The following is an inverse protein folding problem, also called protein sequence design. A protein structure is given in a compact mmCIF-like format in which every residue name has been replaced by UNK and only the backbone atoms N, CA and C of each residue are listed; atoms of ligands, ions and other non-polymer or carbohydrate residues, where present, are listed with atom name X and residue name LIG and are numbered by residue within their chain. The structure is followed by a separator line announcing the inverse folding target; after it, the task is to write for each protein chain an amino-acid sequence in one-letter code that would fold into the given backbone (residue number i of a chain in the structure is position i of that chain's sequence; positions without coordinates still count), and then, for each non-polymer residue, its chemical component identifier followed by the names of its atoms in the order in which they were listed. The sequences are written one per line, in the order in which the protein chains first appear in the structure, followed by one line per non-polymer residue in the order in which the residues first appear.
data_IF_302971299685
#
_entry.id   IF_302971299685
#
_cell.length_a   1.000
_cell.length_b   1.000
_cell.length_c   1.000
_cell.angle_alpha   90.00
_cell.angle_beta   90.00
_cell.angle_gamma   90.00
#
_symmetry.space_group_name_H-M   'P 1'
#
loop_
_entity.id
_entity.type
_entity.pdbx_description
1 polymer ?
#
# COMPACT_ATOMS: atom_id res chain seq x y z
N UNK A 1 3.63 -14.94 5.37
CA UNK A 1 2.58 -14.98 3.98
C UNK A 1 3.31 -14.93 3.30
N UNK A 2 2.06 -15.74 2.26
CA UNK A 2 2.66 -15.98 1.09
C UNK A 2 2.12 -14.91 0.14
N UNK A 3 2.82 -14.53 -0.47
CA UNK A 3 3.12 -12.92 -1.43
C UNK A 3 2.77 -13.33 -2.62
N UNK A 4 3.22 -14.20 -3.07
CA UNK A 4 2.80 -14.96 -4.37
C UNK A 4 1.15 -15.36 -4.52
N UNK A 5 0.69 -15.86 -3.69
CA UNK A 5 -0.82 -16.08 -3.43
C UNK A 5 -1.82 -14.68 -3.76
N UNK A 6 -0.60 -13.68 -3.18
CA UNK A 6 -1.27 -12.30 -2.71
C UNK A 6 -1.62 -11.45 -4.59
N UNK A 7 -0.45 -11.67 -5.22
CA UNK A 7 -0.64 -11.18 -6.69
C UNK A 7 -1.34 -12.25 -7.23
N UNK A 8 -1.27 -13.61 -7.37
CA UNK A 8 -2.25 -14.11 -8.02
C UNK A 8 -3.58 -13.85 -7.72
N UNK A 9 -4.38 -13.74 -6.90
CA UNK A 9 -5.69 -13.77 -6.36
C UNK A 9 -6.27 -12.03 -6.81
N UNK A 10 -4.91 -11.20 -6.69
CA UNK A 10 -5.30 -9.47 -7.28
C UNK A 10 -5.24 -9.90 -8.82
N UNK A 11 -4.31 -10.67 -9.53
CA UNK A 11 -4.35 -10.62 -11.23
C UNK A 11 -5.68 -11.50 -11.58
N UNK A 12 -6.41 -11.99 -10.75
CA UNK A 12 -7.63 -12.74 -11.53
C UNK A 12 -8.90 -12.18 -10.74
N UNK A 13 -8.63 -10.93 -9.83
CA UNK A 13 -9.68 -10.24 -9.53
C UNK A 13 -10.59 -9.06 -10.58
N UNK A 14 -11.58 -9.16 -10.22
CA UNK A 14 -12.17 -7.88 -10.89
C UNK A 14 -12.10 -6.84 -10.62
N UNK A 15 -11.51 -6.10 -9.56
CA UNK A 15 -10.64 -4.76 -9.49
C UNK A 15 -9.35 -4.53 -10.44
N UNK A 16 -8.33 -5.39 -10.12
CA UNK A 16 -7.31 -5.69 -10.59
C UNK A 16 -7.49 -4.31 -12.09
N UNK A 17 -8.76 -4.26 -12.75
CA UNK A 17 -8.56 -3.34 -13.91
C UNK A 17 -8.94 -2.51 -13.85
N UNK A 18 -9.46 -1.75 -12.55
CA UNK A 18 -9.87 -1.00 -11.38
C UNK A 18 -8.53 0.24 -10.98
N UNK A 19 -7.59 -0.79 -10.60
CA UNK A 19 -6.12 0.38 -9.92
C UNK A 19 -5.54 0.82 -11.23
N UNK A 20 -5.05 1.83 -10.87
CA UNK A 20 -3.94 2.73 -11.43
C UNK A 20 -2.88 1.99 -11.09
N UNK A 21 -2.06 2.30 -12.04
CA UNK A 21 -0.81 1.80 -12.18
C UNK A 21 -0.12 2.42 -10.78
N UNK A 22 0.13 3.56 -10.07
CA UNK A 22 0.36 3.73 -9.34
C UNK A 22 0.25 3.48 -8.14
N UNK A 23 -1.20 2.87 -8.04
CA UNK A 23 -1.76 1.90 -7.14
C UNK A 23 -1.68 0.93 -6.44
N UNK A 24 -1.09 0.24 -8.23
CA UNK A 24 -0.54 -1.39 -7.93
C UNK A 24 1.13 -1.13 -7.25
N UNK A 25 1.77 -0.13 -8.06
CA UNK A 25 3.01 -0.28 -7.41
C UNK A 25 2.75 0.01 -5.87
N UNK A 26 2.15 0.83 -5.56
CA UNK A 26 2.32 0.93 -4.37
C UNK A 26 1.89 -0.34 -3.29
N UNK A 27 0.71 -1.19 -3.74
CA UNK A 27 0.39 -2.37 -3.20
C UNK A 27 1.27 -3.32 -3.51
N UNK A 28 2.20 -3.38 -5.08
CA UNK A 28 3.44 -4.34 -4.86
C UNK A 28 4.46 -3.86 -3.41
N UNK A 29 4.87 -2.40 -3.20
CA UNK A 29 5.99 -1.86 -2.30
C UNK A 29 5.00 -3.06 -0.95
N UNK A 30 4.11 -2.42 -0.32
CA UNK A 30 3.15 -2.82 0.81
C UNK A 30 3.47 -4.38 1.00
N UNK A 31 3.76 -5.05 -0.30
CA UNK A 31 3.24 -6.35 -0.01
C UNK A 31 4.37 -6.79 0.48
N UNK A 32 5.59 -6.21 -0.44
CA UNK A 32 7.17 -6.51 -0.04
C UNK A 32 7.61 -6.45 0.85
N UNK A 33 6.86 -5.12 1.53
CA UNK A 33 7.31 -4.78 2.69
C UNK A 33 6.60 -5.15 4.07
N UNK A 34 5.29 -6.34 4.18
CA UNK A 34 4.90 -6.71 5.01
C UNK A 34 5.82 -7.93 5.41
N UNK A 35 5.62 -8.37 6.94
CA UNK A 35 5.37 -9.59 7.10
C UNK A 35 4.57 -10.54 7.47
N UNK A 36 3.94 -10.01 7.47
CA UNK A 36 2.29 -11.02 7.86
C UNK A 36 0.78 -10.05 7.13
N UNK A 37 -0.15 -10.47 6.97
CA UNK A 37 -1.44 -9.80 7.04
C UNK A 37 -1.99 -9.05 8.75
N UNK A 38 -2.60 -8.67 8.29
CA UNK A 38 -3.38 -7.89 9.41
C UNK A 38 -2.45 -7.42 11.09
N UNK A 39 -1.06 -7.44 10.36
CA UNK A 39 -0.10 -6.81 11.28
C UNK A 39 0.29 -5.48 10.90
N UNK A 40 0.55 -4.42 11.78
CA UNK A 40 0.91 -3.08 11.60
C UNK A 40 2.24 -3.15 11.21
N UNK A 41 2.40 -2.93 9.79
CA UNK A 41 3.81 -2.02 9.32
C UNK A 41 4.18 -0.94 8.90
N UNK A 42 5.58 -0.69 8.95
CA UNK A 42 5.45 0.83 8.46
C UNK A 42 6.76 0.66 6.86
N UNK A 43 6.56 2.04 6.38
CA UNK A 43 7.39 1.88 5.40
C UNK A 43 7.80 3.82 5.41
N UNK A 44 9.23 3.88 4.97
CA UNK A 44 9.28 5.61 5.01
C UNK A 44 8.52 5.84 3.91
N UNK A 45 8.03 7.06 4.06
CA UNK A 45 7.64 7.89 2.72
C UNK A 45 8.44 8.13 1.78
N UNK A 46 9.63 8.62 1.94
CA UNK A 46 10.29 8.39 0.49
C UNK A 46 10.85 7.18 0.05
N UNK A 47 10.62 6.12 0.32
CA UNK A 47 10.67 4.53 0.02
C UNK A 47 9.15 4.67 -1.41
N UNK A 48 8.39 5.51 -0.43
CA UNK A 48 7.52 5.51 -1.50
C UNK A 48 7.06 6.57 -2.66
N UNK A 49 7.88 7.38 -2.62
CA UNK A 49 8.39 8.32 -3.25
C UNK A 49 8.88 8.05 -4.56
N UNK A 50 10.34 7.28 -4.08
CA UNK A 50 11.54 6.55 -4.77
C UNK A 50 10.13 5.25 -5.51
N UNK A 51 9.49 4.85 -5.37
CA UNK A 51 8.78 3.79 -6.22
C UNK A 51 7.82 4.34 -7.13
N UNK A 52 7.12 5.33 -7.17
CA UNK A 52 6.27 6.34 -7.81
C UNK A 52 7.07 7.11 -8.67
N UNK A 53 8.37 7.60 -8.62
CA UNK A 53 9.26 8.28 -8.93
C UNK A 53 8.75 9.87 -8.96
N UNK A 54 8.42 10.48 -8.03
CA UNK A 54 7.86 12.14 -7.77
C UNK A 54 7.99 11.79 -6.06
N UNK A 55 8.05 13.23 -5.76
CA UNK A 55 7.47 13.49 -4.31
C UNK A 55 5.33 13.55 -4.10
N UNK A 56 5.11 12.67 -3.31
CA UNK A 56 3.72 12.52 -3.15
C UNK A 56 3.09 13.68 -2.22
N UNK A 57 1.89 14.43 -2.37
CA UNK A 57 1.49 15.08 -1.44
C UNK A 57 0.68 13.92 -0.30
N UNK A 58 0.50 14.38 0.40
CA UNK A 58 -0.19 13.40 2.13
C UNK A 58 -1.77 13.23 1.04
N UNK A 59 -2.54 14.08 0.64
CA UNK A 59 -3.81 13.69 -0.03
C UNK A 59 -3.73 12.87 -1.25
N UNK A 60 -2.66 12.84 -2.18
CA UNK A 60 -2.63 12.19 -3.41
C UNK A 60 -2.24 10.22 -2.64
N UNK A 61 -1.69 10.35 -1.95
CA UNK A 61 -1.11 9.10 -0.79
C UNK A 61 -1.95 8.80 -0.05
N UNK A 62 -3.12 9.43 0.58
CA UNK A 62 -4.35 8.95 1.29
C UNK A 62 -5.40 8.45 0.03
N UNK A 63 -5.21 9.19 -1.16
CA UNK A 63 -6.09 8.70 -2.39
C UNK A 63 -5.89 7.74 -2.91
N UNK A 64 -4.57 7.00 -2.54
CA UNK A 64 -3.83 5.64 -2.81
C UNK A 64 -5.12 4.55 -2.41
N UNK A 65 -4.32 5.01 -0.73
CA UNK A 65 -4.43 3.78 0.22
C UNK A 65 -5.80 3.90 0.02
N UNK A 66 -6.45 5.07 0.15
CA UNK A 66 -8.57 4.84 0.34
C UNK A 66 -8.67 3.53 -1.04
N UNK A 67 -8.35 4.06 -2.12
CA UNK A 67 -8.14 2.77 -3.41
C UNK A 67 -8.11 1.38 -3.07
N UNK A 68 -7.03 1.18 -2.21
CA UNK A 68 -6.23 -0.14 -2.05
C UNK A 68 -7.60 -0.31 -1.18
N UNK A 69 -7.50 0.42 0.34
CA UNK A 69 -8.58 -0.52 0.86
C UNK A 69 -10.35 -0.79 0.35
N UNK A 70 -10.74 0.31 -0.02
CA UNK A 70 -11.55 0.23 -0.92
C UNK A 70 -12.08 -1.47 -1.74
N UNK A 71 -10.84 -1.92 -2.03
CA UNK A 71 -10.37 -3.35 -2.78
C UNK A 71 -10.47 -4.27 -2.01
N UNK A 72 -10.28 -4.22 -0.56
CA UNK A 72 -9.77 -4.97 0.49
C UNK A 72 -8.43 -5.32 0.84
N UNK A 73 -7.43 -4.63 -0.26
CA UNK A 73 -5.64 -4.72 -0.44
C UNK A 73 -4.73 -4.14 0.73
N UNK A 74 -5.17 -3.35 1.37
CA UNK A 74 -4.57 -2.63 1.93
C UNK A 74 -5.15 -1.43 3.15
N UNK A 75 -4.85 -1.39 4.37
CA UNK A 75 -5.36 0.23 5.23
C UNK A 75 -4.07 0.57 5.61
N UNK A 76 -4.94 2.15 5.54
CA UNK A 76 -3.45 3.19 6.54
C UNK A 76 -3.89 3.21 7.62
N UNK A 77 -3.31 3.07 8.75
CA UNK A 77 -3.80 3.19 10.09
C UNK A 77 -3.12 4.75 10.26
N UNK A 78 -2.06 5.16 9.87
CA UNK A 78 -1.35 6.56 9.92
C UNK A 78 -0.46 7.14 9.42
N UNK A 79 -0.27 8.19 9.49
CA UNK A 79 1.07 9.26 9.19
C UNK A 79 2.22 9.28 10.34
N UNK A 80 3.01 9.16 10.34
CA UNK A 80 4.26 9.73 11.47
C UNK A 80 5.07 10.57 10.70
N UNK A 81 4.91 11.97 11.34
CA UNK A 81 5.75 13.27 10.21
C UNK A 81 6.88 12.88 10.91
N UNK A 82 7.85 12.95 10.08
CA UNK A 82 9.23 13.62 10.72
C UNK A 82 10.03 14.35 10.92
N UNK A 83 10.69 14.99 11.93
CA UNK A 83 10.84 16.59 12.63
C UNK A 83 11.46 17.23 11.20
N UNK A 84 10.68 18.25 10.81
CA UNK A 84 11.42 19.26 9.65
C UNK A 84 10.94 18.40 8.17
N UNK A 85 10.11 17.56 8.34
CA UNK A 85 9.18 17.11 7.09
C UNK A 85 10.18 15.91 6.65
N UNK A 86 11.62 15.21 7.33
CA UNK A 86 12.51 14.30 6.53
C UNK A 86 11.71 12.85 7.73
N UNK A 87 12.15 11.87 7.40
CA UNK A 87 12.06 10.56 8.05
C UNK A 87 10.62 10.14 8.14
N UNK A 88 9.76 10.91 7.40
CA UNK A 88 8.14 10.51 7.53
C UNK A 88 7.91 8.91 7.12
N UNK A 89 6.73 8.15 7.95
CA UNK A 89 6.52 6.89 7.73
C UNK A 89 5.01 6.80 7.71
N UNK A 90 4.35 5.70 7.23
CA UNK A 90 3.51 5.52 6.91
C UNK A 90 2.98 4.12 7.97
N UNK A 91 2.53 3.92 8.47
CA UNK A 91 1.68 2.86 8.98
C UNK A 91 0.45 2.00 8.63
N UNK A 92 0.58 0.78 8.00
CA UNK A 92 0.15 0.08 7.42
C UNK A 92 0.05 -1.18 7.49
N UNK A 93 -1.50 -1.88 7.17
CA UNK A 93 -2.13 -3.65 6.97
C UNK A 93 -2.27 -3.81 6.37
N UNK A 94 -1.63 -5.15 5.55
CA UNK A 94 -2.38 -5.75 4.47
C UNK A 94 -3.24 -6.44 4.81
N UNK A 95 -4.92 -6.62 4.32
CA UNK A 95 -6.12 -6.92 4.07
C UNK A 95 -5.72 -8.57 3.55
N UNK A 96 -6.05 -9.45 4.09
CA UNK A 96 -6.50 -10.77 3.67
C UNK A 96 -7.63 -10.45 2.37
N UNK A 97 -7.22 -11.43 1.20
CA UNK A 97 -7.92 -11.33 0.33
C UNK A 97 -9.31 -12.30 0.47
N UNK A 98 -10.39 -11.70 0.95
CA UNK A 98 -11.40 -12.24 0.57
C UNK A 98 -11.63 -12.73 -0.80
N UNK A 99 -11.68 -13.93 -0.97
CA UNK A 99 -11.47 -14.77 -2.25
C UNK A 99 -13.02 -15.03 -2.24
N UNK A 100 -13.99 -14.33 -2.82
CA UNK A 100 -15.06 -14.61 -2.97
C UNK A 100 -14.99 -15.77 -4.51
#
# INVERSE_FOLDING_TARGET
MDKIGFLRGLSTSKYFSLLKNSELKLYILLLVNSTDTDAPERIELEQIERANGKSLDSAELKSMMNSLERYGLAIMDGIIEGHGGKNGKMIFRLQRPVFV
#
